data_IF_193897170889
#
_entry.id   IF_193897170889
#
_cell.length_a   1.000
_cell.length_b   1.000
_cell.length_c   1.000
_cell.angle_alpha   90.00
_cell.angle_beta   90.00
_cell.angle_gamma   90.00
#
_symmetry.space_group_name_H-M   'P 1'
#
loop_
_entity.id
_entity.type
_entity.pdbx_description
1 polymer ?
#
# COMPACT_ATOMS: atom_id res chain seq x y z
N UNK A 1 -20.20 5.11 0.12
CA UNK A 1 -19.80 4.31 -1.05
C UNK A 1 -18.54 3.37 -0.46
N UNK A 2 -17.90 3.99 0.11
CA UNK A 2 -16.27 3.37 0.71
C UNK A 2 -16.21 2.29 1.21
N UNK A 3 -15.22 1.21 0.46
CA UNK A 3 -15.32 0.11 0.61
C UNK A 3 -16.27 -1.00 -0.73
N UNK A 4 -16.70 0.38 -1.38
CA UNK A 4 -17.67 -0.38 -2.87
C UNK A 4 -16.59 -0.52 -3.79
N UNK A 5 -16.98 -1.93 -4.56
CA UNK A 5 -16.47 -2.45 -5.81
C UNK A 5 -17.36 -1.99 -7.17
N UNK A 6 -16.47 -0.85 -7.39
CA UNK A 6 -17.01 -0.32 -8.68
C UNK A 6 -16.22 -0.33 -10.22
N UNK A 7 -16.88 -0.29 -11.08
CA UNK A 7 -16.71 -0.54 -12.18
C UNK A 7 -16.94 1.08 -13.30
N UNK A 8 -15.21 0.91 -13.83
CA UNK A 8 -14.99 2.61 -14.35
C UNK A 8 -14.22 2.54 -15.51
N UNK A 9 -14.38 3.10 -16.28
CA UNK A 9 -14.03 3.55 -17.91
C UNK A 9 -12.45 3.72 -17.89
N UNK A 10 -11.89 3.23 -17.24
CA UNK A 10 -10.39 3.21 -17.44
C UNK A 10 -9.36 3.66 -18.81
N UNK A 11 -9.71 3.36 -19.96
CA UNK A 11 -9.35 3.57 -20.93
C UNK A 11 -9.83 4.94 -21.39
N UNK A 12 -10.32 5.85 -20.68
CA UNK A 12 -10.31 7.37 -20.81
C UNK A 12 -9.25 8.02 -20.34
N UNK A 13 -8.55 7.54 -19.74
CA UNK A 13 -6.88 8.27 -19.07
C UNK A 13 -5.94 8.04 -20.17
N UNK A 14 -5.69 7.74 -21.08
CA UNK A 14 -5.00 7.94 -22.55
C UNK A 14 -3.90 7.59 -22.16
N UNK A 15 -3.55 6.27 -21.26
CA UNK A 15 -2.44 5.86 -20.55
C UNK A 15 -2.33 4.54 -20.36
N UNK A 16 -1.16 3.90 -21.29
CA UNK A 16 -1.02 2.35 -21.50
C UNK A 16 -1.09 1.65 -20.29
N UNK A 17 -0.55 2.63 -19.08
CA UNK A 17 -0.43 2.08 -17.09
C UNK A 17 -1.61 1.30 -16.91
N UNK A 18 -2.86 2.09 -17.66
CA UNK A 18 -4.35 2.09 -17.46
C UNK A 18 -4.96 0.83 -18.32
N UNK A 19 -4.40 0.26 -19.25
CA UNK A 19 -5.15 -0.74 -19.91
C UNK A 19 -5.10 -2.08 -19.23
N UNK A 20 -5.98 -2.36 -19.20
CA UNK A 20 -6.44 -3.54 -18.61
C UNK A 20 -6.67 -3.44 -17.01
N UNK A 21 -7.32 -2.35 -16.91
CA UNK A 21 -8.37 -2.42 -15.11
C UNK A 21 -9.51 -2.22 -15.42
N UNK A 22 -10.53 -2.69 -15.32
CA UNK A 22 -12.36 -2.61 -15.62
C UNK A 22 -12.52 -2.37 -13.97
N UNK A 23 -11.98 -2.65 -12.87
CA UNK A 23 -12.43 -2.01 -11.06
C UNK A 23 -11.56 -1.62 -10.13
N UNK A 24 -12.09 -1.16 -10.03
CA UNK A 24 -11.98 -0.20 -8.21
C UNK A 24 -12.47 -0.13 -7.36
N UNK A 25 -12.01 -0.04 -6.30
CA UNK A 25 -12.38 0.22 -4.88
C UNK A 25 -12.31 1.27 -4.71
N UNK A 26 -13.78 1.93 -3.67
CA UNK A 26 -13.93 3.32 -3.39
C UNK A 26 -13.29 3.28 -2.30
N UNK A 27 -12.46 4.19 -2.46
CA UNK A 27 -11.40 4.36 -0.94
C UNK A 27 -11.92 5.85 -0.48
N UNK A 28 -12.28 6.69 -0.67
CA UNK A 28 -12.56 8.11 -0.33
C UNK A 28 -14.07 8.38 -1.25
N UNK A 29 -14.76 8.93 -0.09
CA UNK A 29 -16.08 10.09 -1.10
C UNK A 29 -16.43 11.21 -0.58
N UNK A 30 -16.16 12.51 -1.60
CA UNK A 30 -16.73 13.93 -1.37
C UNK A 30 -18.02 13.95 -1.54
N UNK A 31 -18.69 15.01 -2.11
CA UNK A 31 -19.65 15.31 -2.52
C UNK A 31 -20.15 14.80 -4.18
N UNK A 32 -19.43 15.56 -4.88
CA UNK A 32 -19.88 14.78 -5.97
C UNK A 32 -18.58 14.11 -6.92
N UNK A 33 -17.36 13.90 -5.98
CA UNK A 33 -16.17 12.96 -6.29
C UNK A 33 -15.51 11.44 -5.56
N UNK A 34 -15.23 10.65 -6.29
CA UNK A 34 -15.32 9.56 -5.80
C UNK A 34 -13.11 9.57 -5.61
N UNK A 35 -12.71 8.73 -5.04
CA UNK A 35 -11.27 8.14 -5.00
C UNK A 35 -11.37 6.59 -5.21
N UNK A 36 -10.79 6.43 -6.47
CA UNK A 36 -11.02 5.10 -6.62
C UNK A 36 -9.37 4.45 -6.38
N UNK A 37 -9.59 3.06 -5.76
CA UNK A 37 -8.08 2.55 -6.02
C UNK A 37 -8.42 0.98 -6.88
N UNK A 38 -7.13 1.10 -8.06
CA UNK A 38 -7.66 0.18 -9.21
C UNK A 38 -7.45 -1.08 -8.47
N UNK A 39 -7.75 -2.07 -8.90
CA UNK A 39 -7.32 -3.80 -8.72
C UNK A 39 -7.52 -4.29 -10.23
N UNK A 40 -7.03 -5.24 -10.09
CA UNK A 40 -7.04 -6.98 -11.29
C UNK A 40 -6.98 -8.06 -10.92
N UNK A 41 -6.78 -8.45 -11.56
CA UNK A 41 -6.83 -10.17 -11.29
C UNK A 41 -5.29 -10.88 -11.76
N UNK A 42 -4.65 -9.75 -12.40
CA UNK A 42 -3.19 -10.48 -12.87
C UNK A 42 -2.25 -10.61 -11.23
N UNK A 43 -1.56 -11.82 -11.69
CA UNK A 43 -1.04 -11.78 -10.32
C UNK A 43 0.38 -10.26 -10.45
N UNK A 44 0.36 -9.38 -9.70
CA UNK A 44 1.81 -8.67 -8.97
C UNK A 44 2.39 -9.17 -8.08
N UNK A 45 3.74 -9.04 -8.18
CA UNK A 45 4.48 -9.27 -7.00
C UNK A 45 4.24 -8.12 -6.18
N UNK A 46 3.79 -8.39 -4.34
CA UNK A 46 3.68 -7.47 -3.41
C UNK A 46 4.97 -6.49 -3.39
N UNK A 47 4.78 -4.78 -3.46
CA UNK A 47 5.12 -3.51 -2.99
C UNK A 47 4.65 -2.98 -2.43
N UNK A 48 5.17 -1.59 -2.49
CA UNK A 48 4.64 -0.20 -1.54
C UNK A 48 3.38 -0.24 -2.52
N UNK A 49 3.58 -0.28 -4.01
CA UNK A 49 2.57 0.37 -5.15
C UNK A 49 1.72 -1.07 -5.41
N UNK A 50 2.06 -1.89 -4.99
CA UNK A 50 0.80 -2.92 -5.60
C UNK A 50 0.69 -4.62 -4.46
N UNK A 51 -0.27 -5.17 -4.22
CA UNK A 51 -0.24 -5.81 -3.17
C UNK A 51 -1.57 -7.04 -3.18
N UNK A 52 -1.54 -7.88 -2.78
CA UNK A 52 -2.98 -8.52 -2.92
C UNK A 52 -4.23 -8.47 -1.67
N UNK A 53 -5.23 -8.20 -2.12
CA UNK A 53 -6.36 -7.80 -1.11
C UNK A 53 -7.17 -9.64 -0.99
N UNK A 54 -6.02 -10.56 -1.69
CA UNK A 54 -7.44 -11.89 -1.62
C UNK A 54 -8.66 -11.48 -2.43
N UNK A 55 -9.34 -12.86 -2.17
CA UNK A 55 -10.48 -13.00 -2.32
C UNK A 55 -11.43 -11.90 -1.82
N UNK A 56 -12.49 -10.97 -2.76
CA UNK A 56 -13.45 -10.23 -2.41
C UNK A 56 -14.72 -10.79 -2.66
N UNK A 57 -15.77 -11.34 -1.35
CA UNK A 57 -17.05 -12.19 -1.23
C UNK A 57 -17.70 -11.04 -2.74
N UNK A 58 -18.84 -12.09 -3.11
CA UNK A 58 -19.62 -11.42 -4.16
C UNK A 58 -18.80 -11.00 -5.00
N UNK A 59 -17.55 -10.93 -5.52
CA UNK A 59 -17.27 -10.56 -6.89
C UNK A 59 -16.63 -11.56 -7.48
N UNK A 60 -17.21 -11.79 -8.66
CA UNK A 60 -16.67 -12.71 -9.78
C UNK A 60 -16.55 -12.29 -11.34
N UNK A 61 -15.13 -12.65 -11.55
CA UNK A 61 -14.94 -12.03 -13.29
C UNK A 61 -15.71 -12.59 -14.45
N UNK A 62 -16.13 -12.14 -15.25
CA UNK A 62 -16.46 -12.65 -16.49
C UNK A 62 -15.65 -13.33 -17.03
N UNK A 63 -15.40 -14.55 -17.35
CA UNK A 63 -14.37 -14.80 -18.60
C UNK A 63 -14.95 -15.79 -19.31
N UNK A 64 -15.34 -15.57 -20.46
CA UNK A 64 -15.27 -16.06 -21.72
C UNK A 64 -16.61 -17.72 -21.88
N UNK A 65 -16.93 -18.01 -20.72
CA UNK A 65 -17.45 -19.42 -20.46
C UNK A 65 -17.68 -19.85 -19.21
N UNK A 66 -17.76 -18.39 -18.32
CA UNK A 66 -17.94 -18.64 -17.23
C UNK A 66 -17.99 -17.57 -16.20
N UNK A 67 -18.47 -18.03 -14.55
CA UNK A 67 -18.32 -16.87 -13.32
C UNK A 67 -16.83 -17.28 -12.67
N UNK A 68 -16.02 -17.24 -12.23
CA UNK A 68 -14.69 -17.20 -11.62
C UNK A 68 -14.13 -16.40 -10.68
N UNK A 69 -14.13 -17.32 -9.65
CA UNK A 69 -13.82 -16.91 -8.33
C UNK A 69 -12.35 -16.62 -8.24
N UNK A 70 -11.61 -15.17 -8.07
CA UNK A 70 -10.26 -15.39 -8.48
C UNK A 70 -9.32 -15.44 -7.12
N UNK A 71 -9.02 -15.93 -6.61
CA UNK A 71 -7.84 -16.10 -5.63
C UNK A 71 -7.64 -14.90 -5.04
N UNK A 72 -6.95 -14.15 -6.07
CA UNK A 72 -6.14 -12.55 -5.91
C UNK A 72 -6.72 -11.71 -6.45
N UNK A 73 -6.93 -10.94 -6.09
CA UNK A 73 -7.17 -9.65 -6.47
C UNK A 73 -5.84 -8.36 -6.07
N UNK A 74 -5.40 -7.80 -6.79
CA UNK A 74 -4.22 -6.83 -6.87
C UNK A 74 -4.61 -5.64 -7.10
N UNK A 75 -4.36 -4.72 -5.92
CA UNK A 75 -4.68 -3.50 -6.32
C UNK A 75 -2.95 -2.87 -6.73
N UNK A 76 -3.37 -1.43 -6.81
CA UNK A 76 -2.52 -0.17 -7.62
C UNK A 76 -2.69 0.36 -7.19
N UNK A 77 -2.03 0.80 -6.10
CA UNK A 77 -1.80 2.52 -5.08
C UNK A 77 -1.30 3.70 -6.19
N UNK A 78 0.02 3.36 -6.88
CA UNK A 78 0.07 4.05 -8.09
C UNK A 78 -0.60 4.69 -9.22
N UNK A 79 -1.87 4.37 -9.25
CA UNK A 79 -3.02 4.72 -10.10
C UNK A 79 -4.01 5.07 -9.22
N UNK A 80 -3.91 5.22 -8.18
CA UNK A 80 -4.95 5.87 -7.62
C UNK A 80 -5.61 7.42 -8.30
N UNK A 81 -7.19 7.25 -8.10
CA UNK A 81 -7.47 8.58 -8.97
C UNK A 81 -8.88 9.15 -8.15
N UNK A 82 -9.41 10.54 -8.53
CA UNK A 82 -10.41 11.04 -8.47
C UNK A 82 -11.35 11.00 -9.50
N UNK A 83 -12.37 10.65 -9.72
CA UNK A 83 -13.23 10.48 -10.83
C UNK A 83 -14.83 10.91 -10.21
N UNK A 84 -15.40 11.82 -11.21
CA UNK A 84 -16.74 11.69 -10.77
C UNK A 84 -18.03 10.94 -10.53
N UNK A 85 -18.60 11.02 -9.63
CA UNK A 85 -19.42 9.64 -8.97
C UNK A 85 -20.44 9.33 -10.23
N UNK A 86 -20.66 10.45 -11.07
CA UNK A 86 -21.67 9.96 -12.04
C UNK A 86 -20.95 8.67 -13.41
N UNK A 87 -20.03 8.66 -13.09
CA UNK A 87 -19.18 7.83 -13.89
C UNK A 87 -18.62 6.70 -13.46
N UNK A 88 -18.91 6.10 -12.24
CA UNK A 88 -18.72 5.05 -11.68
C UNK A 88 -20.01 4.48 -11.62
N UNK A 89 -19.82 2.24 -11.84
CA UNK A 89 -21.25 2.26 -11.62
C UNK A 89 -20.75 0.62 -10.43
N UNK A 90 -21.33 0.65 -9.30
CA UNK A 90 -21.38 -0.46 -7.93
C UNK A 90 -21.79 -1.81 -8.74
N UNK A 91 -20.44 -2.70 -8.76
CA UNK A 91 -20.86 -4.00 -8.89
C UNK A 91 -21.49 -4.32 -8.42
N UNK A 92 -22.75 -5.36 -8.68
CA UNK A 92 -23.56 -6.08 -7.99
C UNK A 92 -23.26 -7.36 -7.35
N UNK A 93 -23.40 -8.47 -6.18
CA UNK A 93 -22.44 -9.27 -5.77
C UNK A 93 -23.74 -10.58 -6.36
N UNK A 94 -22.67 -11.44 -6.55
CA UNK A 94 -23.29 -12.33 -6.90
C UNK A 94 -22.92 -14.19 -6.21
N UNK A 95 -23.61 -14.88 -6.36
CA UNK A 95 -23.39 -15.96 -6.38
C UNK A 95 -22.54 -16.79 -7.49
N UNK A 96 -21.66 -18.43 -7.09
CA UNK A 96 -21.09 -18.55 -8.24
C UNK A 96 -21.89 -19.20 -9.45
N UNK A 97 -23.50 -19.10 -8.91
CA UNK A 97 -24.13 -19.81 -10.50
C UNK A 97 -24.55 -18.41 -11.37
N UNK A 98 -23.74 -16.96 -10.75
CA UNK A 98 -24.20 -15.57 -11.18
C UNK A 98 -25.34 -15.19 -11.29
N UNK A 99 -25.62 -15.72 -9.68
CA UNK A 99 -27.30 -14.75 -9.57
C UNK A 99 -26.94 -13.83 -8.53
N UNK A 100 -27.67 -12.74 -8.54
CA UNK A 100 -27.59 -11.38 -7.85
C UNK A 100 -28.27 -11.46 -7.03
N UNK A 101 -27.22 -10.80 -6.14
CA UNK A 101 -27.96 -10.51 -4.77
C UNK A 101 -28.89 -9.08 -4.60
N UNK A 102 -30.05 -9.43 -4.03
CA UNK A 102 -31.21 -8.03 -3.77
C UNK A 102 -31.33 -8.08 -2.75
N UNK A 103 -31.85 -6.87 -2.06
CA UNK A 103 -32.00 -6.67 -1.22
C UNK A 103 -33.31 -6.62 -0.27
N UNK A 104 -34.11 -6.42 0.41
CA UNK A 104 -35.63 -6.64 1.05
C UNK A 104 -36.54 -5.33 0.22
N UNK A 105 -35.89 -4.52 -0.44
CA UNK A 105 -36.20 -3.56 -1.44
C UNK A 105 -36.40 -3.79 -2.78
N UNK A 106 -35.79 -4.55 -3.17
CA UNK A 106 -35.83 -4.90 -4.53
C UNK A 106 -34.52 -4.42 -5.74
N UNK A 107 -33.35 -3.55 -4.86
CA UNK A 107 -32.10 -2.92 -5.03
C UNK A 107 -30.89 -4.69 -5.23
N UNK A 108 -30.23 -4.52 -5.82
CA UNK A 108 -28.80 -5.05 -6.23
C UNK A 108 -28.07 -4.58 -4.91
N UNK A 109 -27.70 -5.77 -4.04
CA UNK A 109 -26.63 -5.69 -3.15
C UNK A 109 -25.06 -5.24 -3.98
N UNK A 110 -24.34 -4.02 -3.31
CA UNK A 110 -23.69 -3.88 -3.85
C UNK A 110 -21.93 -4.97 -3.28
N UNK A 111 -21.20 -4.94 -4.33
CA UNK A 111 -19.99 -6.05 -3.79
C UNK A 111 -19.10 -4.95 -2.58
N UNK A 112 -18.77 -5.26 -1.78
CA UNK A 112 -18.38 -4.23 -0.65
C UNK A 112 -16.73 -4.80 0.08
N UNK A 113 -15.95 -4.81 0.14
CA UNK A 113 -14.70 -5.01 1.14
C UNK A 113 -14.86 -5.63 2.18
N UNK A 114 -14.25 -6.44 3.09
CA UNK A 114 -14.63 -6.69 4.20
C UNK A 114 -13.80 -5.82 5.25
N UNK A 115 -13.96 -5.67 6.76
CA UNK A 115 -13.06 -4.48 7.74
C UNK A 115 -11.88 -4.89 7.15
N UNK A 116 -11.46 -5.95 7.90
CA UNK A 116 -10.33 -6.50 7.38
C UNK A 116 -9.51 -6.55 6.12
N UNK A 117 -9.98 -6.42 4.96
CA UNK A 117 -9.47 -6.19 4.11
C UNK A 117 -9.40 -4.46 3.41
N UNK A 118 -10.28 -3.35 3.74
CA UNK A 118 -10.50 -1.84 4.61
C UNK A 118 -9.30 -1.54 5.18
N UNK A 119 -9.18 -2.91 6.56
CA UNK A 119 -7.74 -1.94 7.44
C UNK A 119 -6.61 -2.41 6.16
N UNK A 120 -6.08 -3.43 5.82
CA UNK A 120 -5.25 -3.99 5.30
C UNK A 120 -5.03 -2.80 4.12
N UNK A 121 -5.78 -2.06 3.31
CA UNK A 121 -5.88 -1.10 2.50
C UNK A 121 -5.38 -0.23 3.02
N UNK A 122 -5.88 0.50 3.72
CA UNK A 122 -5.53 1.57 5.03
C UNK A 122 -4.15 1.57 5.51
N UNK A 123 -3.97 0.55 6.09
CA UNK A 123 -2.05 0.64 6.71
C UNK A 123 -1.20 0.46 5.64
N UNK A 124 -1.94 -0.06 4.44
CA UNK A 124 -0.44 0.04 3.52
C UNK A 124 -0.49 1.37 2.60
N UNK A 125 -1.34 1.83 2.74
CA UNK A 125 -1.95 3.23 1.67
C UNK A 125 -1.02 4.68 2.56
N UNK A 126 -1.36 4.42 3.92
CA UNK A 126 -0.30 5.49 5.09
C UNK A 126 1.21 4.77 4.40
N UNK A 127 1.91 3.61 4.07
CA UNK A 127 2.71 3.72 4.15
C UNK A 127 3.22 3.83 2.39
N UNK A 128 2.47 3.88 1.55
CA UNK A 128 2.64 4.19 -0.02
C UNK A 128 2.56 5.86 0.44
N UNK A 129 1.65 6.40 0.83
CA UNK A 129 1.81 8.03 1.18
C UNK A 129 3.29 8.17 1.51
N UNK A 130 3.70 7.89 2.34
CA UNK A 130 4.87 8.54 2.96
C UNK A 130 5.86 7.57 2.48
N UNK A 131 5.85 7.21 1.36
CA UNK A 131 6.79 6.75 0.01
C UNK A 131 7.65 5.34 0.58
N UNK A 132 8.55 5.49 -0.21
CA UNK A 132 9.74 4.41 -0.14
C UNK A 132 10.83 5.36 0.60
N UNK A 133 11.18 4.94 1.49
CA UNK A 133 12.35 5.56 2.50
C UNK A 133 13.49 5.24 1.59
N UNK A 134 14.00 6.26 0.78
CA UNK A 134 14.95 6.59 -0.22
C UNK A 134 16.49 6.78 0.35
N UNK A 135 16.52 7.62 1.63
CA UNK A 135 17.77 7.45 2.41
C UNK A 135 17.43 6.89 3.92
N UNK A 136 19.13 6.57 4.04
CA UNK A 136 18.80 5.86 5.42
C UNK A 136 18.25 6.11 6.82
N UNK A 137 18.24 7.58 6.96
CA UNK A 137 17.42 8.21 8.24
C UNK A 137 15.89 8.30 7.86
N UNK A 138 15.16 8.01 6.28
CA UNK A 138 13.61 7.89 6.16
C UNK A 138 13.72 6.20 6.68
N UNK A 139 14.54 5.09 6.58
CA UNK A 139 14.01 4.32 6.87
C UNK A 139 14.31 4.08 8.59
N UNK A 140 15.17 4.44 9.41
CA UNK A 140 15.11 5.11 10.17
C UNK A 140 14.08 5.18 11.14
N UNK A 141 13.57 6.43 10.40
CA UNK A 141 12.18 7.36 10.96
C UNK A 141 11.18 6.37 10.77
N UNK A 142 11.20 5.51 9.76
CA UNK A 142 9.58 5.26 9.36
C UNK A 142 9.95 3.55 9.63
N UNK A 143 11.22 3.24 10.55
CA UNK A 143 11.05 2.02 11.69
C UNK A 143 10.03 1.95 12.85
N UNK A 144 9.10 0.91 13.17
CA UNK A 144 7.93 0.60 14.13
C UNK A 144 8.69 1.35 15.13
N UNK A 145 8.15 2.34 16.45
CA UNK A 145 8.35 2.96 17.43
C UNK A 145 9.41 2.24 18.28
N UNK A 146 9.56 0.58 18.25
CA UNK A 146 9.90 0.09 19.73
C UNK A 146 11.52 -0.41 19.11
N UNK A 147 11.80 -0.26 17.64
CA UNK A 147 13.22 0.16 16.87
C UNK A 147 14.27 0.92 17.64
N UNK A 148 15.32 1.15 17.86
CA UNK A 148 16.35 2.26 18.04
C UNK A 148 17.22 2.38 17.76
N UNK A 149 17.79 3.17 17.31
CA UNK A 149 19.06 3.05 16.25
C UNK A 149 20.23 2.71 17.14
N UNK A 150 20.99 1.36 17.33
CA UNK A 150 22.45 1.28 17.74
C UNK A 150 23.75 2.25 16.76
N UNK A 151 24.00 3.31 17.61
CA UNK A 151 24.73 4.14 17.18
C UNK A 151 25.98 3.52 16.86
N UNK A 152 26.77 2.10 17.68
CA UNK A 152 27.71 1.35 18.01
C UNK A 152 27.62 1.02 16.63
N UNK A 153 26.73 0.09 16.25
CA UNK A 153 26.63 -0.72 15.19
C UNK A 153 26.87 0.08 13.93
N UNK A 154 27.11 1.01 13.58
CA UNK A 154 26.91 2.34 12.79
C UNK A 154 28.73 2.07 11.98
N UNK A 155 28.42 0.86 10.93
CA UNK A 155 29.88 0.36 9.63
C UNK A 155 30.13 1.54 9.53
N UNK A 156 30.10 3.17 9.07
CA UNK A 156 31.27 3.92 9.31
C UNK A 156 30.69 5.32 9.45
N UNK A 157 30.87 6.10 10.64
CA UNK A 157 30.47 7.66 10.89
C UNK A 157 30.22 8.88 9.51
N UNK A 158 30.61 8.38 8.57
CA UNK A 158 29.97 9.04 7.39
C UNK A 158 28.66 9.24 7.25
N UNK A 159 28.01 7.43 7.50
CA UNK A 159 27.05 7.53 7.06
C UNK A 159 25.38 8.29 7.65
N UNK A 160 26.27 9.36 9.06
CA UNK A 160 25.45 10.42 9.76
C UNK A 160 25.55 11.49 8.87
N UNK A 161 26.45 11.71 8.21
CA UNK A 161 26.76 12.57 7.31
C UNK A 161 25.35 12.49 5.96
N UNK A 162 25.39 11.20 5.45
CA UNK A 162 25.01 10.69 4.67
C UNK A 162 23.11 9.99 4.79
N UNK A 163 23.25 10.77 5.99
CA UNK A 163 21.89 10.57 6.10
C UNK A 163 20.37 10.58 5.16
N UNK A 164 20.82 11.84 5.16
CA UNK A 164 19.57 12.46 4.09
C UNK A 164 19.94 11.79 2.47
N UNK A 165 21.10 11.29 2.54
CA UNK A 165 21.83 11.13 0.92
C UNK A 165 21.10 9.61 0.23
N UNK A 166 20.63 9.73 -0.92
CA UNK A 166 19.99 8.70 -1.81
C UNK A 166 20.59 7.22 -2.07
N UNK A 167 20.21 6.13 -1.29
CA UNK A 167 21.20 5.28 -1.19
C UNK A 167 20.55 4.66 -3.13
N UNK A 168 21.57 3.73 -3.51
CA UNK A 168 21.32 2.94 -4.64
C UNK A 168 20.21 1.69 -4.26
N UNK A 169 20.12 1.10 -3.27
CA UNK A 169 20.01 0.30 -3.23
C UNK A 169 19.82 -0.22 -1.80
N UNK A 170 19.04 -0.81 -0.95
CA UNK A 170 18.54 -1.23 0.81
C UNK A 170 18.95 -3.03 0.59
N UNK A 171 19.00 -3.31 2.09
CA UNK A 171 18.35 -4.39 2.05
C UNK A 171 17.90 -4.42 4.01
N UNK A 172 16.78 -5.03 4.43
CA UNK A 172 16.79 -5.35 5.72
C UNK A 172 16.50 -6.86 6.33
N UNK A 173 16.96 -7.51 7.20
CA UNK A 173 17.61 -8.39 8.09
C UNK A 173 16.91 -8.09 9.41
N UNK A 174 15.46 -8.82 9.67
CA UNK A 174 15.17 -8.60 11.27
C UNK A 174 15.28 -9.92 11.96
N UNK A 175 16.19 -9.67 12.56
CA UNK A 175 16.24 -11.12 13.46
C UNK A 175 15.63 -10.91 15.68
N UNK A 176 15.09 -11.44 15.30
CA UNK A 176 14.50 -11.09 16.31
C UNK A 176 14.18 -10.00 16.97
N UNK A 177 15.34 -9.57 17.76
CA UNK A 177 15.37 -8.04 18.83
C UNK A 177 15.93 -6.75 18.17
N UNK A 178 16.80 -7.62 16.74
CA UNK A 178 17.37 -6.73 16.10
C UNK A 178 16.76 -6.58 14.47
N UNK A 179 17.04 -5.36 14.25
CA UNK A 179 16.88 -5.32 12.51
C UNK A 179 18.05 -4.77 12.29
N UNK A 180 18.77 -5.62 11.07
CA UNK A 180 19.93 -4.59 10.33
C UNK A 180 19.51 -4.35 8.95
N UNK A 181 20.04 -3.08 8.76
CA UNK A 181 19.54 -2.60 7.55
C UNK A 181 21.29 -2.16 6.83
N UNK A 182 21.17 -2.15 5.66
CA UNK A 182 22.76 -2.91 4.44
C UNK A 182 22.01 -1.91 3.37
N UNK A 183 22.80 -0.58 3.59
CA UNK A 183 22.71 0.36 2.10
C UNK A 183 23.97 0.13 1.30
N UNK A 184 23.56 0.90 -0.19
CA UNK A 184 24.62 0.77 -1.06
C UNK A 184 24.27 2.88 -1.20
N UNK A 185 25.48 3.57 -1.10
CA UNK A 185 25.40 5.26 -1.62
C UNK A 185 26.88 5.35 -2.39
N UNK A 186 26.18 5.27 -3.71
CA UNK A 186 27.81 5.84 -4.56
C UNK A 186 28.35 4.02 -4.77
N UNK A 187 28.06 3.37 -4.73
CA UNK A 187 28.24 1.90 -5.31
C UNK A 187 29.62 1.62 -3.51
N UNK A 188 29.63 2.34 -2.56
CA UNK A 188 30.03 1.95 -1.31
C UNK A 188 29.02 1.67 -0.38
N UNK A 189 29.11 0.08 0.45
CA UNK A 189 28.63 -0.62 1.13
C UNK A 189 28.56 0.01 2.59
N UNK A 190 27.16 0.59 3.04
CA UNK A 190 27.51 1.18 4.77
C UNK A 190 25.89 -0.28 5.60
N UNK A 191 26.19 0.00 6.66
CA UNK A 191 25.34 -0.95 7.32
C UNK A 191 25.36 -0.41 8.90
N UNK A 192 24.10 -0.20 9.40
CA UNK A 192 23.64 -0.53 10.66
C UNK A 192 22.76 -1.23 11.26
N UNK A 193 22.75 -1.42 12.30
CA UNK A 193 21.41 -1.86 13.51
C UNK A 193 20.64 -1.45 14.50
N UNK A 194 18.95 -1.60 14.20
CA UNK A 194 18.42 -1.24 15.19
C UNK A 194 18.04 -2.24 16.10
N UNK A 195 17.56 -1.98 17.38
CA UNK A 195 17.38 -2.84 18.44
C UNK A 195 15.94 -2.74 18.94
N UNK A 196 15.31 -2.83 19.30
CA UNK A 196 13.90 -2.99 19.83
C UNK A 196 14.72 -2.86 21.21
N UNK A 197 13.67 -1.57 21.79
CA UNK A 197 13.65 -1.24 23.55
C UNK A 197 12.30 -0.29 23.45
N UNK A 198 12.05 -0.25 24.97
CA UNK A 198 11.29 0.67 25.43
C UNK A 198 11.55 1.95 24.13
N UNK A 199 10.27 2.59 23.79
CA UNK A 199 9.97 3.57 23.35
C UNK A 199 8.65 3.90 23.66
N UNK A 200 8.71 5.26 24.45
CA UNK A 200 7.25 5.94 24.51
C UNK A 200 6.58 6.23 23.05
N UNK A 201 7.19 6.83 22.27
CA UNK A 201 6.31 7.49 20.96
C UNK A 201 7.58 7.78 19.91
N UNK A 202 7.18 7.54 18.77
CA UNK A 202 7.80 7.69 17.48
C UNK A 202 8.25 9.04 17.72
N UNK A 203 7.67 9.91 17.89
CA UNK A 203 8.07 11.34 17.65
C UNK A 203 9.00 11.64 18.67
N UNK A 204 9.22 11.25 20.09
CA UNK A 204 10.24 11.11 20.87
C UNK A 204 11.39 10.58 20.24
N UNK A 205 11.17 9.46 19.92
CA UNK A 205 12.68 8.60 19.15
C UNK A 205 13.09 9.34 17.85
N UNK A 206 12.51 9.82 17.08
CA UNK A 206 12.63 10.65 15.68
C UNK A 206 13.37 12.08 15.93
N UNK A 207 12.93 12.67 16.90
CA UNK A 207 13.81 13.93 17.87
C UNK A 207 14.87 13.94 18.09
N UNK A 208 14.80 12.45 19.08
CA UNK A 208 16.71 11.95 19.28
C UNK A 208 17.31 11.91 17.93
N UNK A 209 16.66 11.17 17.39
CA UNK A 209 17.41 11.07 15.90
C UNK A 209 18.24 12.31 15.08
N UNK A 210 16.94 13.55 14.84
CA UNK A 210 17.03 14.47 14.42
C UNK A 210 18.57 15.11 14.90
N UNK A 211 18.40 14.92 16.24
CA UNK A 211 19.85 15.39 17.09
C UNK A 211 21.11 15.31 16.32
N UNK A 212 21.43 13.53 16.69
CA UNK A 212 22.27 12.86 16.10
C UNK A 212 22.96 13.17 14.35
N UNK A 213 21.86 13.18 14.37
CA UNK A 213 21.83 13.28 12.22
C UNK A 213 22.36 14.73 11.81
N UNK A 214 22.61 15.88 13.21
CA UNK A 214 22.58 17.15 12.77
C UNK A 214 21.36 17.95 11.77
N UNK A 215 19.75 17.25 11.67
CA UNK A 215 19.17 18.11 10.96
C UNK A 215 18.42 18.91 11.48
N UNK A 216 18.40 19.83 10.87
CA UNK A 216 17.71 21.64 11.62
C UNK A 216 16.47 21.43 11.56
#
# INVERSE_FOLDING_TARGET
MNGTVVQYNFLRMENEDFYGLDYAIVINENEDTVTLLPFNNKFVKDSIASFCLGKIDGFLEIRNEGYIENSGQYVHFDKIIDVPKADVTPVAAQDTLGNLYVSEDGSFVPVKLSDYQMNMVSERQEIFNEGEATTPLGLIFKADKSYKLDYDSISSKELLDLGSTTFDRYREYNFGNEKIVVFYIDGKRYSLTMRKGDSSSLKERNSELMEVFQIA
#
